data_IF_981186879982
#
_entry.id   IF_981186879982
#
_cell.length_a   1.000
_cell.length_b   1.000
_cell.length_c   1.000
_cell.angle_alpha   90.00
_cell.angle_beta   90.00
_cell.angle_gamma   90.00
#
_symmetry.space_group_name_H-M   'P 1'
#
loop_
_entity.id
_entity.type
_entity.pdbx_description
1 polymer ?
#
# COMPACT_ATOMS: atom_id res chain seq x y z
N UNK A 1 -18.52 22.07 -10.93
CA UNK A 1 -17.78 21.03 -9.67
C UNK A 1 -18.61 19.97 -10.39
N UNK A 2 -19.72 19.60 -11.31
CA UNK A 2 -20.78 18.75 -11.17
C UNK A 2 -19.65 17.53 -12.58
N UNK A 3 -18.98 18.36 -13.80
CA UNK A 3 -18.36 17.34 -14.82
C UNK A 3 -17.33 16.39 -14.18
N UNK A 4 -16.50 16.96 -12.81
CA UNK A 4 -15.81 16.48 -12.46
C UNK A 4 -16.15 15.34 -11.43
N UNK A 5 -17.55 15.80 -10.99
CA UNK A 5 -17.81 14.90 -10.15
C UNK A 5 -18.37 13.75 -10.66
N UNK A 6 -19.05 13.54 -12.20
CA UNK A 6 -19.26 12.77 -12.75
C UNK A 6 -18.66 11.61 -13.28
N UNK A 7 -17.23 12.14 -13.86
CA UNK A 7 -15.77 11.97 -13.87
C UNK A 7 -15.64 10.60 -13.10
N UNK A 8 -15.94 10.97 -11.90
CA UNK A 8 -15.30 10.20 -10.46
C UNK A 8 -16.51 9.30 -10.23
N UNK A 9 -17.26 9.18 -10.68
CA UNK A 9 -18.61 8.66 -10.23
C UNK A 9 -18.57 7.20 -9.99
N UNK A 10 -17.74 6.26 -10.65
CA UNK A 10 -17.11 5.22 -10.15
C UNK A 10 -17.05 4.76 -8.67
N UNK A 11 -16.58 5.74 -8.31
CA UNK A 11 -16.37 5.12 -6.25
C UNK A 11 -17.54 4.87 -5.71
N UNK A 12 -18.22 5.80 -6.39
CA UNK A 12 -19.93 5.49 -5.38
C UNK A 12 -20.65 4.55 -5.55
N UNK A 13 -20.16 3.54 -6.52
CA UNK A 13 -20.89 2.38 -7.25
C UNK A 13 -20.81 0.94 -6.18
N UNK A 14 -22.05 0.40 -6.30
CA UNK A 14 -21.63 -1.02 -5.02
C UNK A 14 -20.18 -1.35 -5.17
N UNK A 15 -20.20 -1.66 -3.88
CA UNK A 15 -18.74 -2.69 -4.04
C UNK A 15 -18.37 -3.72 -4.90
N UNK A 16 -19.42 -4.37 -5.49
CA UNK A 16 -18.87 -5.37 -6.42
C UNK A 16 -19.01 -4.64 -7.99
N UNK A 17 -18.85 -3.72 -7.81
CA UNK A 17 -18.77 -2.93 -9.50
C UNK A 17 -17.50 -2.29 -9.18
N UNK A 18 -17.47 -1.47 -8.13
CA UNK A 18 -16.13 -0.32 -7.77
C UNK A 18 -15.25 -1.45 -7.83
N UNK A 19 -14.92 -2.11 -7.32
CA UNK A 19 -13.88 -3.37 -7.02
C UNK A 19 -13.08 -3.43 -8.29
N UNK A 20 -14.26 -4.19 -9.31
CA UNK A 20 -13.65 -4.70 -10.53
C UNK A 20 -13.40 -3.55 -11.21
N UNK A 21 -13.93 -2.19 -11.22
CA UNK A 21 -13.22 -0.69 -11.64
C UNK A 21 -11.77 -0.23 -11.08
N UNK A 22 -11.72 -0.55 -10.12
CA UNK A 22 -10.18 -0.37 -9.68
C UNK A 22 -9.31 -0.80 -10.12
N UNK A 23 -10.04 -2.35 -9.90
CA UNK A 23 -8.73 -3.18 -10.71
C UNK A 23 -8.53 -3.10 -12.10
N UNK A 24 -9.63 -2.97 -12.88
CA UNK A 24 -9.13 -2.72 -14.31
C UNK A 24 -8.21 -0.92 -14.31
N UNK A 25 -8.46 0.16 -13.67
CA UNK A 25 -7.67 1.33 -13.45
C UNK A 25 -6.90 0.66 -13.45
N UNK A 26 -6.40 -0.34 -12.24
CA UNK A 26 -4.77 -0.46 -11.79
C UNK A 26 -4.26 -1.34 -12.55
N UNK A 27 -4.71 -2.29 -13.55
CA UNK A 27 -4.05 -2.75 -14.90
C UNK A 27 -3.91 -1.94 -15.73
N UNK A 28 -4.06 -0.72 -16.01
CA UNK A 28 -4.12 0.15 -16.94
C UNK A 28 -2.81 1.23 -16.69
N UNK A 29 -2.55 1.71 -15.33
CA UNK A 29 -1.33 1.72 -14.67
C UNK A 29 -0.09 1.14 -14.71
N UNK A 30 -0.63 -0.55 -14.40
CA UNK A 30 0.67 -0.63 -14.56
C UNK A 30 1.29 -1.27 -15.86
N UNK A 31 0.42 -1.24 -16.94
CA UNK A 31 0.73 -1.58 -18.17
C UNK A 31 1.48 -0.21 -19.00
N UNK A 32 1.15 1.17 -18.62
CA UNK A 32 1.73 2.28 -18.30
C UNK A 32 3.03 2.25 -18.04
N UNK A 33 3.11 1.48 -16.78
CA UNK A 33 4.29 2.10 -15.58
C UNK A 33 5.36 0.54 -16.60
N UNK A 34 5.01 -0.56 -17.24
CA UNK A 34 5.94 -1.26 -18.02
C UNK A 34 6.26 -0.52 -19.14
N UNK A 35 5.53 0.43 -19.78
CA UNK A 35 5.98 0.76 -21.10
C UNK A 35 7.15 1.97 -20.84
N UNK A 36 6.68 2.82 -19.47
CA UNK A 36 7.74 3.77 -18.94
C UNK A 36 9.02 3.26 -19.10
N UNK A 37 8.90 2.11 -18.33
CA UNK A 37 10.19 1.00 -18.20
C UNK A 37 11.11 0.69 -19.14
N UNK A 38 9.96 -0.21 -20.17
CA UNK A 38 10.89 -0.51 -21.04
C UNK A 38 11.09 0.64 -22.53
N UNK A 39 10.28 1.78 -22.42
CA UNK A 39 10.86 2.25 -23.69
C UNK A 39 11.86 3.64 -23.34
N UNK A 40 11.28 4.33 -22.22
CA UNK A 40 11.92 5.30 -21.58
C UNK A 40 12.95 5.04 -20.76
N UNK A 41 13.30 3.82 -19.96
CA UNK A 41 14.43 3.27 -19.13
C UNK A 41 14.61 4.02 -17.88
N UNK A 42 12.73 4.31 -17.51
CA UNK A 42 12.53 5.36 -16.27
C UNK A 42 12.20 4.52 -15.05
N UNK A 43 12.06 4.29 -13.89
CA UNK A 43 11.37 3.86 -12.97
C UNK A 43 9.91 4.13 -12.50
N UNK A 44 8.86 3.44 -12.81
CA UNK A 44 7.67 3.86 -12.75
C UNK A 44 7.44 4.66 -11.20
N UNK A 45 6.53 5.13 -11.01
CA UNK A 45 6.02 5.07 -9.11
C UNK A 45 5.32 4.44 -8.82
N UNK A 46 5.58 4.01 -7.61
CA UNK A 46 4.79 3.03 -6.99
C UNK A 46 3.73 2.75 -7.45
N UNK A 47 2.58 3.78 -7.92
CA UNK A 47 0.79 3.14 -8.39
C UNK A 47 1.12 2.38 -9.20
N UNK A 48 2.24 2.32 -10.22
CA UNK A 48 1.97 2.36 -11.69
C UNK A 48 3.07 1.16 -11.79
N UNK A 49 4.00 0.68 -10.70
CA UNK A 49 4.56 -0.78 -10.57
C UNK A 49 3.84 -2.02 -10.02
N UNK A 50 3.57 -2.52 -10.63
CA UNK A 50 2.93 -3.83 -10.79
C UNK A 50 2.98 -4.72 -9.21
N UNK A 51 4.93 -4.45 -8.87
CA UNK A 51 4.97 -4.94 -7.28
C UNK A 51 4.63 -4.43 -6.43
N UNK A 52 4.05 -3.53 -6.69
CA UNK A 52 3.09 -2.85 -5.21
C UNK A 52 2.26 -2.94 -5.02
N UNK A 53 1.03 -4.14 -6.47
CA UNK A 53 -0.24 -4.28 -6.49
C UNK A 53 -0.79 -4.48 -5.11
N UNK A 54 -0.17 -5.03 -3.94
CA UNK A 54 -0.67 -5.60 -2.80
C UNK A 54 -1.07 -3.65 -2.18
N UNK A 55 -0.56 -3.12 -2.37
CA UNK A 55 -0.43 -1.76 -1.35
C UNK A 55 -2.00 -0.87 -2.01
N UNK A 56 -2.57 -1.19 -3.60
CA UNK A 56 -3.89 -0.97 -3.88
C UNK A 56 -5.18 -0.42 -3.00
N UNK A 57 -5.22 -1.30 -2.14
CA UNK A 57 -5.86 -0.82 -0.92
C UNK A 57 -6.21 0.67 -0.24
N UNK A 58 -4.68 0.67 -0.17
CA UNK A 58 -3.77 2.10 0.73
C UNK A 58 -3.89 3.16 -0.41
N UNK A 59 -3.78 2.76 -0.80
CA UNK A 59 -4.04 3.99 -2.18
C UNK A 59 -5.43 4.71 -2.52
N UNK A 60 -6.29 3.28 -2.99
CA UNK A 60 -7.32 4.08 -3.08
C UNK A 60 -8.33 4.48 -1.91
N UNK A 61 -7.91 4.11 -0.93
CA UNK A 61 -8.46 4.82 0.23
C UNK A 61 -7.86 6.41 0.69
N UNK A 62 -6.29 6.90 0.14
CA UNK A 62 -6.16 8.13 -0.07
C UNK A 62 -6.93 8.56 -1.24
N UNK A 63 -7.05 8.04 -2.07
CA UNK A 63 -7.61 8.65 -3.00
C UNK A 63 -8.88 9.42 -2.85
N UNK A 64 -9.72 8.52 -1.89
CA UNK A 64 -11.30 8.64 -1.69
C UNK A 64 -11.23 9.98 -0.75
N UNK A 65 -10.56 9.73 0.53
CA UNK A 65 -10.30 10.66 1.08
C UNK A 65 -9.65 12.22 0.97
N UNK A 66 -9.05 11.86 -0.13
CA UNK A 66 -8.00 13.72 -0.47
C UNK A 66 -9.26 14.08 -1.89
N UNK A 67 -9.56 13.13 -2.93
CA UNK A 67 -10.14 13.55 -3.70
C UNK A 67 -12.01 13.81 -3.77
N UNK A 68 -12.19 12.50 -3.26
CA UNK A 68 -14.00 12.39 -3.68
C UNK A 68 -14.35 12.72 -2.60
N UNK A 69 -14.04 12.74 -1.58
CA UNK A 69 -14.91 12.76 -0.30
C UNK A 69 -15.32 14.36 -0.25
N UNK A 70 -14.57 15.25 -0.52
CA UNK A 70 -14.81 16.90 0.26
C UNK A 70 -15.81 17.09 -1.09
N UNK A 71 -15.64 16.29 -2.31
CA UNK A 71 -17.09 16.63 -3.22
C UNK A 71 -18.21 15.99 -3.17
N UNK A 72 -18.01 14.71 -2.83
CA UNK A 72 -19.66 14.69 -2.64
C UNK A 72 -20.35 14.59 -1.17
N UNK A 73 -19.29 14.94 -0.31
CA UNK A 73 -20.24 15.69 0.78
C UNK A 73 -20.46 17.66 0.53
N UNK A 74 -19.50 17.68 -0.39
CA UNK A 74 -20.47 19.67 -0.71
C UNK A 74 -21.36 18.72 -1.32
N UNK A 75 -21.38 18.08 -2.53
CA UNK A 75 -22.86 17.82 -3.01
C UNK A 75 -24.37 17.68 -2.47
N UNK A 76 -23.81 16.23 -1.07
CA UNK A 76 -24.42 16.46 -0.45
C UNK A 76 -25.63 17.56 0.42
N UNK A 77 -24.35 18.08 0.74
CA UNK A 77 -25.20 19.85 1.69
C UNK A 77 -26.04 20.21 0.39
N UNK A 78 -25.74 20.68 -0.95
CA UNK A 78 -26.55 21.26 -1.59
C UNK A 78 -27.34 20.75 -2.67
N UNK A 79 -27.66 18.96 -1.97
CA UNK A 79 -28.83 18.59 -2.46
C UNK A 79 -28.80 17.38 -2.08
N UNK A 80 -29.88 16.66 -1.48
CA UNK A 80 -30.20 15.89 -0.39
C UNK A 80 -30.17 14.58 -1.29
N UNK A 81 -30.90 14.96 -2.25
CA UNK A 81 -30.56 13.43 -3.19
C UNK A 81 -29.35 13.37 -3.45
N UNK A 82 -28.37 13.54 -3.43
CA UNK A 82 -26.62 13.31 -3.79
C UNK A 82 -26.63 12.39 -2.36
N UNK A 83 -27.03 12.46 -1.33
CA UNK A 83 -26.54 11.85 -0.11
C UNK A 83 -26.14 10.41 -0.34
N UNK A 84 -27.51 9.41 -1.31
CA UNK A 84 -27.07 7.87 -1.42
C UNK A 84 -25.75 8.01 -2.03
N UNK A 85 -24.79 8.79 -3.19
CA UNK A 85 -23.74 8.58 -3.51
C UNK A 85 -22.83 9.22 -2.31
N UNK A 86 -22.81 9.73 -1.21
CA UNK A 86 -22.11 10.03 -0.63
C UNK A 86 -21.59 8.97 0.51
N UNK A 87 -23.06 8.03 0.61
CA UNK A 87 -23.46 7.14 1.45
C UNK A 87 -22.47 5.66 1.13
N UNK A 88 -22.63 5.33 -0.66
CA UNK A 88 -21.88 4.67 -1.41
C UNK A 88 -20.28 5.26 -1.58
N UNK A 89 -19.76 6.34 -1.05
CA UNK A 89 -18.19 6.64 -1.28
C UNK A 89 -17.89 6.20 0.03
N UNK A 90 -18.87 5.94 1.61
CA UNK A 90 -17.96 5.91 2.58
C UNK A 90 -18.16 4.52 2.97
N UNK A 91 -19.03 3.62 2.31
CA UNK A 91 -19.07 2.09 2.56
C UNK A 91 -17.54 1.62 1.33
N UNK A 92 -17.47 2.12 0.27
CA UNK A 92 -16.28 1.46 0.15
C UNK A 92 -15.19 2.07 0.42
N UNK A 93 -14.87 3.29 1.13
CA UNK A 93 -13.90 3.84 1.72
C UNK A 93 -13.91 2.45 2.74
N UNK A 94 -14.87 2.22 3.73
CA UNK A 94 -15.12 1.30 4.64
C UNK A 94 -14.00 -0.32 4.08
N UNK A 95 -14.75 -1.14 3.15
CA UNK A 95 -14.17 -1.90 2.61
C UNK A 95 -12.67 -1.97 2.10
N UNK A 96 -12.35 -0.55 1.42
CA UNK A 96 -10.90 -0.45 1.21
C UNK A 96 -10.43 -0.79 2.57
N UNK A 97 -10.71 -0.32 3.42
CA UNK A 97 -9.68 0.48 4.89
C UNK A 97 -9.31 -1.19 5.73
N UNK A 98 -10.58 -2.18 5.30
CA UNK A 98 -10.26 -3.14 6.05
C UNK A 98 -9.57 -4.10 4.97
N UNK A 99 -9.82 -4.33 3.77
CA UNK A 99 -8.56 -4.55 2.97
C UNK A 99 -7.39 -4.36 3.23
N UNK A 100 -6.99 -3.11 3.26
CA UNK A 100 -5.50 -2.77 3.84
C UNK A 100 -5.48 -2.80 5.11
N UNK A 101 -5.86 -3.05 6.37
CA UNK A 101 -6.09 -3.70 7.50
C UNK A 101 -5.17 -4.76 7.67
N UNK A 102 -5.83 -5.54 6.53
CA UNK A 102 -5.45 -7.55 6.35
C UNK A 102 -4.20 -7.19 5.98
N UNK A 103 -3.55 -6.38 4.91
CA UNK A 103 -2.81 -6.27 4.57
C UNK A 103 -1.19 -5.93 5.21
N UNK A 104 -1.70 -4.95 6.42
CA UNK A 104 -0.96 -4.35 6.97
C UNK A 104 0.05 -5.38 8.13
N UNK A 105 -1.45 -5.91 8.52
CA UNK A 105 -1.34 -6.92 9.70
C UNK A 105 -0.58 -8.09 9.11
N UNK A 106 -0.80 -8.33 7.75
CA UNK A 106 0.16 -9.53 7.28
C UNK A 106 1.54 -9.27 6.97
N UNK A 107 1.73 -7.86 6.82
CA UNK A 107 3.66 -7.50 6.35
C UNK A 107 3.95 -7.31 8.20
N UNK A 108 3.04 -6.52 9.33
CA UNK A 108 3.96 -6.62 10.64
C UNK A 108 4.13 -8.20 11.16
N UNK A 109 3.17 -8.90 10.90
CA UNK A 109 3.80 -10.66 11.33
C UNK A 109 4.73 -10.74 10.34
N UNK A 110 5.06 -10.88 9.07
CA UNK A 110 6.14 -11.37 8.61
C UNK A 110 7.28 -10.40 8.87
N UNK A 111 7.44 -9.29 9.30
CA UNK A 111 8.22 -8.45 9.47
C UNK A 111 8.98 -9.19 11.33
N UNK A 112 7.52 -9.29 12.27
CA UNK A 112 7.98 -10.33 13.76
C UNK A 112 8.96 -11.49 13.45
N UNK A 113 8.19 -12.20 12.58
CA UNK A 113 8.78 -13.61 12.25
C UNK A 113 10.19 -13.00 11.85
N UNK A 114 10.30 -12.39 10.92
CA UNK A 114 12.22 -11.95 10.32
C UNK A 114 13.05 -11.27 11.44
N UNK A 115 12.27 -10.91 12.66
CA UNK A 115 13.53 -10.17 13.58
C UNK A 115 13.58 -11.38 14.62
N UNK A 116 12.63 -12.88 14.69
CA UNK A 116 12.99 -13.38 15.32
C UNK A 116 14.08 -14.79 14.86
N UNK A 117 13.54 -14.96 13.60
CA UNK A 117 15.13 -15.59 13.28
C UNK A 117 16.34 -14.93 13.20
N UNK A 118 16.56 -13.35 13.24
CA UNK A 118 17.81 -12.59 12.87
C UNK A 118 18.44 -12.73 14.46
N UNK A 119 17.77 -12.75 15.36
CA UNK A 119 17.64 -12.07 16.66
C UNK A 119 18.95 -13.72 17.40
N UNK A 120 18.52 -14.99 17.08
CA UNK A 120 18.67 -16.22 17.04
C UNK A 120 20.59 -16.62 17.11
N UNK A 121 21.13 -15.66 16.72
CA UNK A 121 22.59 -16.04 16.00
C UNK A 121 23.52 -15.37 16.82
N UNK A 122 23.54 -15.19 18.38
CA UNK A 122 24.25 -14.91 19.56
C UNK A 122 24.75 -15.33 20.52
N UNK A 123 25.02 -16.92 20.31
CA UNK A 123 25.22 -17.68 21.32
C UNK A 123 26.17 -18.85 21.62
N UNK A 124 27.71 -18.47 21.51
CA UNK A 124 28.41 -19.10 22.31
C UNK A 124 29.92 -19.92 21.45
N UNK A 125 31.11 -19.50 21.02
CA UNK A 125 32.05 -19.61 20.99
C UNK A 125 33.10 -20.18 22.22
N UNK A 126 33.16 -21.06 22.80
CA UNK A 126 34.15 -20.88 24.01
C UNK A 126 34.99 -20.85 23.80
N UNK A 127 35.65 -19.58 25.16
CA UNK A 127 37.23 -19.34 24.74
C UNK A 127 37.89 -20.20 25.46
N UNK A 128 38.92 -21.23 24.60
CA UNK A 128 40.27 -21.69 24.77
C UNK A 128 41.63 -21.00 24.69
N UNK A 129 42.43 -21.05 25.44
CA UNK A 129 43.60 -20.23 25.54
C UNK A 129 44.26 -20.92 24.27
N UNK A 130 44.69 -19.75 23.65
CA UNK A 130 46.05 -19.92 22.98
C UNK A 130 46.92 -19.29 24.21
N UNK A 131 47.70 -20.67 23.96
CA UNK A 131 49.08 -20.11 24.68
C UNK A 131 50.45 -19.62 23.80
N UNK A 132 50.70 -18.45 24.23
CA UNK A 132 51.59 -18.35 23.43
C UNK A 132 52.51 -16.44 23.68
N UNK A 133 52.70 -16.45 25.19
CA UNK A 133 53.43 -15.71 25.80
C UNK A 133 54.39 -15.88 26.77
N UNK A 134 55.02 -16.78 26.87
CA UNK A 134 56.53 -16.96 26.76
C UNK A 134 57.90 -16.97 25.56
N UNK A 135 57.97 -15.92 25.39
CA UNK A 135 59.81 -15.76 25.71
C UNK A 135 60.00 -14.16 24.99
N UNK A 136 60.49 -13.34 26.04
CA UNK A 136 61.14 -12.02 26.14
C UNK A 136 62.76 -12.64 26.64
N UNK A 137 63.53 -12.75 26.01
CA UNK A 137 64.61 -13.18 26.23
C UNK A 137 65.19 -11.44 26.25
N UNK A 138 65.50 -10.73 27.72
CA UNK A 138 66.06 -9.90 28.10
C UNK A 138 67.90 -10.82 28.54
N UNK A 139 68.71 -10.15 28.08
CA UNK A 139 70.26 -10.82 29.10
C UNK A 139 71.18 -11.92 28.61
#
# INVERSE_FOLDING_TARGET
MMMTACDLSAITKPWEVQSKVALMVAAEFWEQGDLERTVLEQQPIPMMDRNHADELPKMQCGFIDFVCSFVYKEFSRFHTEITPMFDGLNNNRAEWKALADVHEAKIKAIEDEKKKLEGGGEGGAPKDECCCCVLKQDT
#
